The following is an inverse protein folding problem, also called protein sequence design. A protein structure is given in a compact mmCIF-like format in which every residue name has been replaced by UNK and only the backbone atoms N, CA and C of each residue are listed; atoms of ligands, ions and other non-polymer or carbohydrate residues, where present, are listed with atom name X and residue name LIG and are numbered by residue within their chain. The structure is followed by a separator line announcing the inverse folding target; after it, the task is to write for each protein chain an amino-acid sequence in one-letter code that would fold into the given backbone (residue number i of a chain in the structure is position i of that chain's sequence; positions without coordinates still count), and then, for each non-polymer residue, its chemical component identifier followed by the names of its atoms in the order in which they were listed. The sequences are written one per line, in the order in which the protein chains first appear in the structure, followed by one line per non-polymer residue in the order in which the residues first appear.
data_IF_477181277498
#
_entry.id   IF_477181277498
#
_cell.length_a   1.000
_cell.length_b   1.000
_cell.length_c   1.000
_cell.angle_alpha   90.00
_cell.angle_beta   90.00
_cell.angle_gamma   90.00
#
_symmetry.space_group_name_H-M   'P 1'
#
loop_
_entity.id
_entity.type
_entity.pdbx_description
1 polymer ?
#
# COMPACT_ATOMS: atom_id res chain seq x y z
N UNK A 1 6.02 11.06 13.40
CA UNK A 1 4.88 9.98 13.19
C UNK A 1 3.36 9.63 13.99
N UNK A 2 2.92 9.29 13.65
CA UNK A 2 1.72 8.90 13.89
C UNK A 2 1.21 7.43 13.45
N UNK A 3 0.23 6.37 14.25
CA UNK A 3 0.41 5.47 13.70
C UNK A 3 -0.99 4.95 14.18
N UNK A 4 -1.78 4.22 13.06
CA UNK A 4 -3.08 3.61 13.15
C UNK A 4 -3.07 1.91 13.31
N UNK A 5 -4.18 0.79 13.88
CA UNK A 5 -3.82 -0.51 14.46
C UNK A 5 -5.43 -0.63 14.10
N UNK A 6 -5.18 -2.06 13.35
CA UNK A 6 -6.22 -2.38 13.29
C UNK A 6 -7.33 -2.26 14.29
N UNK A 7 -7.13 -2.53 15.50
CA UNK A 7 -8.66 -2.06 16.48
C UNK A 7 -9.15 -1.12 16.99
N UNK A 8 -8.37 0.19 15.99
CA UNK A 8 -8.84 1.60 16.54
C UNK A 8 -8.40 1.67 15.09
N UNK A 9 -9.39 1.89 14.08
CA UNK A 9 -8.89 2.20 12.55
C UNK A 9 -9.30 3.55 12.72
N UNK A 10 -9.11 4.42 13.65
CA UNK A 10 -9.47 6.03 13.55
C UNK A 10 -8.48 6.40 12.81
N UNK A 11 -8.86 7.00 11.90
CA UNK A 11 -7.20 7.85 10.97
C UNK A 11 -7.52 8.95 11.05
N UNK A 12 -7.73 9.37 12.51
CA UNK A 12 -7.71 10.95 12.85
C UNK A 12 -6.20 11.39 13.62
N UNK A 13 -6.34 12.70 13.42
CA UNK A 13 -4.59 13.25 13.63
C UNK A 13 -5.03 13.68 14.76
N UNK A 14 -4.72 13.00 16.18
CA UNK A 14 -4.88 13.49 17.45
C UNK A 14 -3.44 13.09 18.02
N UNK A 15 -3.16 12.56 17.94
CA UNK A 15 -1.58 11.77 18.22
C UNK A 15 -0.50 12.02 17.32
N UNK A 16 0.67 12.18 17.94
CA UNK A 16 1.74 12.50 17.13
C UNK A 16 3.26 12.13 17.98
N UNK A 17 3.85 10.99 17.65
CA UNK A 17 4.88 10.86 17.73
C UNK A 17 6.60 11.13 17.44
N UNK A 18 7.17 11.58 18.16
CA UNK A 18 8.20 12.62 17.53
C UNK A 18 9.76 11.50 17.73
N UNK A 19 10.29 11.36 16.76
CA UNK A 19 11.48 10.66 16.08
C UNK A 19 12.70 11.48 16.59
N UNK A 20 13.22 11.84 17.02
CA UNK A 20 14.52 12.82 17.31
C UNK A 20 16.04 12.19 17.25
N UNK A 21 15.98 10.83 16.97
CA UNK A 21 17.53 10.26 16.98
C UNK A 21 16.93 9.29 15.40
N UNK A 22 18.01 8.57 15.34
CA UNK A 22 18.16 8.00 14.02
C UNK A 22 17.33 6.63 14.29
N UNK A 23 17.33 5.98 15.09
CA UNK A 23 16.36 5.28 15.47
C UNK A 23 15.46 4.91 17.47
N UNK A 24 14.24 4.84 17.00
CA UNK A 24 13.71 4.56 18.76
C UNK A 24 12.70 3.14 18.53
N UNK A 25 12.55 2.85 19.82
CA UNK A 25 11.77 1.93 19.61
C UNK A 25 10.58 2.02 20.26
N UNK A 26 9.62 1.98 19.59
CA UNK A 26 8.60 2.16 20.18
C UNK A 26 7.51 0.98 20.38
N UNK A 27 6.95 1.28 21.86
CA UNK A 27 6.48 0.15 22.55
C UNK A 27 4.61 0.35 22.02
N UNK A 28 4.43 -0.72 21.14
CA UNK A 28 3.00 -0.80 20.62
C UNK A 28 1.94 -1.75 21.11
N UNK A 29 1.07 -0.97 21.51
CA UNK A 29 -0.19 -2.11 22.55
C UNK A 29 -0.91 -3.01 21.63
N UNK A 30 -0.31 -3.18 20.63
CA UNK A 30 -1.23 -3.92 19.36
C UNK A 30 -0.55 -5.40 19.41
N UNK A 31 -1.17 -6.56 18.88
CA UNK A 31 -1.19 -7.75 18.44
C UNK A 31 -0.72 -8.58 17.47
N UNK A 32 0.03 -9.44 17.74
CA UNK A 32 0.80 -9.74 16.57
C UNK A 32 -0.21 -10.21 15.29
N UNK A 33 -1.15 -10.70 15.36
CA UNK A 33 -2.24 -10.67 14.61
C UNK A 33 -2.87 -9.40 13.87
N UNK A 34 -2.44 -8.14 14.49
CA UNK A 34 -3.44 -6.94 13.79
C UNK A 34 -2.34 -6.16 13.02
N UNK A 35 -2.77 -5.64 11.80
CA UNK A 35 -1.88 -4.81 11.33
C UNK A 35 -1.44 -3.51 11.80
N UNK A 36 -0.46 -3.10 11.50
CA UNK A 36 0.05 -1.59 11.62
C UNK A 36 0.00 -0.79 10.37
N UNK A 37 -0.22 0.58 10.79
CA UNK A 37 -0.18 1.76 9.81
C UNK A 37 0.71 2.73 10.24
N UNK A 38 1.70 3.13 10.04
CA UNK A 38 2.24 4.55 9.87
C UNK A 38 2.08 5.37 9.18
N UNK A 39 1.85 7.30 9.29
CA UNK A 39 1.61 8.26 8.83
C UNK A 39 0.13 8.04 8.49
N UNK A 40 -0.52 7.60 9.35
CA UNK A 40 -2.21 8.25 9.24
C UNK A 40 -2.60 9.75 8.00
N UNK A 41 -3.11 9.20 7.10
CA UNK A 41 -3.83 10.06 6.07
C UNK A 41 -2.43 10.53 5.31
N UNK A 42 -1.18 10.01 5.19
CA UNK A 42 0.19 10.47 4.79
C UNK A 42 0.35 11.44 4.97
N UNK A 43 0.05 12.17 6.37
CA UNK A 43 0.29 13.74 6.61
C UNK A 43 1.71 14.19 6.75
N UNK A 44 2.50 13.14 7.20
CA UNK A 44 4.16 13.21 7.12
C UNK A 44 4.90 13.27 5.94
N UNK A 45 5.76 14.01 5.71
CA UNK A 45 6.10 13.98 4.34
C UNK A 45 7.67 12.99 4.74
N UNK A 46 7.39 11.52 4.51
CA UNK A 46 8.25 10.29 4.79
C UNK A 46 7.77 9.07 4.51
N UNK A 47 8.21 8.24 3.75
CA UNK A 47 7.82 6.70 3.26
C UNK A 47 7.71 5.87 4.81
N UNK A 48 7.31 4.78 4.52
CA UNK A 48 6.84 3.64 5.32
C UNK A 48 6.99 2.53 4.56
N UNK A 49 8.49 2.24 5.24
CA UNK A 49 8.58 0.52 5.24
C UNK A 49 8.57 -0.65 6.15
N UNK A 50 8.08 -1.93 6.33
CA UNK A 50 6.99 -2.84 7.40
C UNK A 50 8.01 -4.21 6.77
N UNK A 51 8.03 -5.08 7.81
CA UNK A 51 8.27 -6.43 7.30
C UNK A 51 7.17 -7.18 6.80
N UNK A 52 7.88 -8.38 6.57
CA UNK A 52 6.71 -9.40 5.54
C UNK A 52 5.71 -9.56 6.24
N UNK A 53 5.28 -10.07 7.37
CA UNK A 53 4.63 -10.06 7.92
C UNK A 53 3.26 -8.77 8.16
N UNK A 54 3.57 -7.79 8.18
CA UNK A 54 2.71 -6.59 8.36
C UNK A 54 2.19 -6.47 6.77
N UNK A 55 3.49 -6.27 5.85
CA UNK A 55 2.81 -6.02 4.19
C UNK A 55 1.82 -7.01 3.84
N UNK A 56 1.95 -8.78 4.45
CA UNK A 56 1.06 -9.62 4.13
C UNK A 56 -0.56 -9.65 4.72
N UNK A 57 -0.59 -8.96 6.26
CA UNK A 57 -1.95 -8.77 6.71
C UNK A 57 -2.54 -7.06 6.03
N UNK A 58 -1.27 -6.14 5.80
CA UNK A 58 -2.58 -5.13 5.08
C UNK A 58 -2.20 -5.41 3.70
N UNK A 59 -2.12 -6.28 2.96
CA UNK A 59 -2.50 -7.00 1.77
C UNK A 59 -3.42 -7.56 1.56
N UNK A 60 -3.54 -8.08 2.67
CA UNK A 60 -5.19 -9.62 3.02
C UNK A 60 -6.08 -8.23 3.30
N UNK A 61 -5.89 -7.20 4.21
CA UNK A 61 -6.82 -6.18 4.18
C UNK A 61 -7.14 -5.62 3.50
N UNK A 62 -6.63 -5.15 2.19
CA UNK A 62 -6.67 -4.13 1.38
C UNK A 62 -7.23 -5.27 0.07
N UNK A 63 -6.87 -6.66 -0.08
CA UNK A 63 -8.20 -7.20 -1.13
C UNK A 63 -9.60 -7.51 -0.64
N UNK A 64 -9.65 -7.67 1.03
CA UNK A 64 -11.17 -8.11 1.04
C UNK A 64 -11.97 -7.23 1.73
N UNK A 65 -11.36 -6.27 2.53
CA UNK A 65 -12.35 -5.05 3.12
C UNK A 65 -11.31 -3.96 2.75
N UNK A 66 -11.41 -3.37 2.02
CA UNK A 66 -10.54 -1.83 1.65
C UNK A 66 -10.78 -0.86 1.95
N UNK A 67 -12.25 -0.68 2.61
CA UNK A 67 -12.75 -0.04 3.74
C UNK A 67 -12.28 0.47 4.69
N UNK A 68 -11.94 -0.93 5.86
CA UNK A 68 -10.90 -0.72 6.50
C UNK A 68 -9.99 0.14 6.93
N UNK A 69 -9.10 0.24 5.82
CA UNK A 69 -7.86 1.29 5.39
C UNK A 69 -8.52 2.65 5.09
N UNK A 70 -7.98 3.35 5.52
CA UNK A 70 -8.70 5.15 4.82
C UNK A 70 -7.92 5.19 3.53
N UNK A 71 -8.35 6.12 2.75
CA UNK A 71 -8.27 6.13 1.58
C UNK A 71 -7.02 6.55 0.89
N UNK A 72 -6.18 7.21 1.72
CA UNK A 72 -5.52 8.15 2.27
C UNK A 72 -3.89 7.20 1.95
N UNK A 73 -4.21 6.31 3.11
CA UNK A 73 -3.35 5.49 3.53
C UNK A 73 -3.29 3.93 2.44
N UNK A 74 -4.24 3.53 1.91
CA UNK A 74 -4.45 2.73 0.72
C UNK A 74 -3.43 3.57 -0.32
N UNK A 75 -4.01 4.49 -0.94
CA UNK A 75 -3.04 4.78 -1.68
C UNK A 75 -1.63 5.29 -1.60
N UNK A 76 -1.52 6.20 0.33
CA UNK A 76 -0.14 5.54 0.86
C UNK A 76 0.96 4.47 0.29
N UNK A 77 -0.35 3.04 0.81
CA UNK A 77 0.93 1.91 0.78
C UNK A 77 1.16 1.06 -0.73
N UNK A 78 1.06 2.07 -1.56
CA UNK A 78 0.67 1.67 -3.37
C UNK A 78 2.19 2.30 -3.33
N UNK A 79 1.78 3.15 -3.58
CA UNK A 79 2.78 4.39 -3.55
C UNK A 79 4.23 4.20 -3.28
N UNK A 80 4.50 3.90 -2.10
CA UNK A 80 5.46 3.31 -0.55
C UNK A 80 6.06 1.85 -1.45
N UNK A 81 5.20 1.07 -1.36
CA UNK A 81 5.60 -0.32 -2.12
C UNK A 81 5.91 -0.08 -3.66
N UNK A 82 5.82 0.85 -4.33
CA UNK A 82 6.10 0.79 -5.36
C UNK A 82 7.30 1.60 -5.27
N UNK A 83 7.40 2.41 -5.01
CA UNK A 83 8.93 3.29 -4.29
C UNK A 83 9.81 2.32 -4.48
N UNK A 84 9.51 1.76 -2.79
CA UNK A 84 10.25 0.75 -2.32
C UNK A 84 11.18 -0.26 -2.83
N UNK A 85 10.16 -0.54 -4.11
CA UNK A 85 10.44 -1.91 -4.73
C UNK A 85 11.46 -1.71 -5.79
N UNK A 86 11.48 -0.40 -6.49
CA UNK A 86 12.14 0.16 -7.17
C UNK A 86 13.74 0.56 -6.62
N UNK A 87 14.15 0.60 -5.14
CA UNK A 87 14.80 1.03 -4.51
C UNK A 87 15.81 -0.27 -4.51
N UNK A 88 14.69 -1.58 -4.47
CA UNK A 88 15.34 -2.99 -4.08
C UNK A 88 15.29 -2.75 -2.42
N UNK A 89 14.34 -2.32 -1.75
CA UNK A 89 14.00 -2.29 -0.38
C UNK A 89 12.68 -3.03 0.12
N UNK A 90 12.04 -3.75 -1.24
CA UNK A 90 10.63 -4.53 -1.06
C UNK A 90 10.68 -5.59 -2.51
N UNK A 91 10.37 -6.58 -2.07
CA UNK A 91 10.04 -7.60 -2.98
C UNK A 91 8.68 -7.06 -4.03
N UNK A 92 9.29 -6.70 -5.55
CA UNK A 92 8.11 -6.49 -6.53
C UNK A 92 6.91 -6.99 -6.28
N UNK A 93 6.76 -8.40 -5.84
CA UNK A 93 5.50 -9.39 -5.94
C UNK A 93 4.76 -8.69 -4.65
N UNK A 94 5.09 -7.26 -3.63
CA UNK A 94 4.40 -7.39 -2.89
C UNK A 94 3.30 -5.57 -3.63
N UNK A 95 4.40 -5.04 -4.38
CA UNK A 95 3.20 -4.26 -5.31
C UNK A 95 2.35 -5.19 -6.37
N UNK A 96 2.82 -5.91 -6.80
CA UNK A 96 1.87 -6.76 -7.71
C UNK A 96 0.66 -7.06 -6.97
N UNK A 97 0.50 -7.55 -5.82
CA UNK A 97 0.04 -8.26 -5.03
C UNK A 97 -1.19 -6.84 -4.11
N UNK A 98 -0.35 -5.89 -4.00
CA UNK A 98 -1.37 -4.66 -3.46
C UNK A 98 -1.97 -4.04 -4.32
N UNK A 99 -1.69 -4.07 -5.89
CA UNK A 99 -2.59 -3.60 -7.33
C UNK A 99 -3.69 -4.68 -7.38
N UNK A 100 -3.70 -5.55 -6.43
CA UNK A 100 -4.52 -6.79 -6.91
C UNK A 100 -6.10 -6.15 -6.31
N UNK A 101 -5.40 -5.68 -5.19
CA UNK A 101 -6.62 -4.60 -3.85
C UNK A 101 -7.61 -4.00 -5.04
N UNK A 102 -6.99 -3.59 -5.73
CA UNK A 102 -7.73 -2.08 -6.63
C UNK A 102 -8.89 -2.64 -7.38
N UNK A 103 -9.25 -3.94 -7.57
CA UNK A 103 -10.32 -4.41 -8.11
C UNK A 103 -11.80 -4.21 -7.27
N UNK A 104 -11.35 -4.17 -5.74
CA UNK A 104 -12.75 -3.31 -5.07
C UNK A 104 -12.83 -2.48 -4.47
N UNK A 105 -11.78 -1.77 -4.77
CA UNK A 105 -11.82 -0.01 -4.31
C UNK A 105 -12.00 0.66 -5.38
N UNK A 106 -13.00 1.43 -4.93
CA UNK A 106 -13.92 2.97 -5.17
C UNK A 106 -13.17 3.63 -5.54
N UNK A 107 -12.18 4.25 -4.56
CA UNK A 107 -11.91 5.43 -3.92
C UNK A 107 -11.07 5.75 -5.18
N UNK A 108 -10.53 7.38 -5.49
CA UNK A 108 -10.08 7.98 -6.75
C UNK A 108 -8.57 7.29 -6.16
N UNK A 109 -8.15 8.13 -4.87
CA UNK A 109 -6.55 8.03 -4.41
C UNK A 109 -5.63 7.05 -4.74
N UNK A 110 -6.37 5.51 -4.09
CA UNK A 110 -5.58 4.16 -4.89
C UNK A 110 -5.35 4.06 -6.06
N UNK A 111 -6.42 4.26 -6.83
CA UNK A 111 -6.07 4.33 -8.25
C UNK A 111 -5.00 5.19 -8.84
N UNK A 112 -5.21 6.43 -8.70
CA UNK A 112 -4.11 7.15 -8.98
C UNK A 112 -2.93 6.99 -8.58
N UNK A 113 -2.85 6.63 -7.33
CA UNK A 113 -1.32 5.99 -6.75
C UNK A 113 -1.08 4.46 -7.88
N UNK A 114 -1.82 3.67 -7.90
CA UNK A 114 -1.82 2.26 -9.01
C UNK A 114 -1.62 2.62 -10.33
N UNK A 115 -1.88 3.41 -10.81
CA UNK A 115 -1.44 4.17 -11.97
C UNK A 115 -0.07 4.42 -12.54
N UNK A 116 0.14 5.15 -11.30
CA UNK A 116 1.91 4.79 -11.59
C UNK A 116 2.69 4.50 -12.03
N UNK A 117 2.02 3.00 -10.80
CA UNK A 117 3.05 1.59 -10.71
C UNK A 117 3.19 0.99 -12.36
N UNK A 118 0.96 0.75 -12.76
CA UNK A 118 1.23 0.39 -13.76
C UNK A 118 1.79 0.83 -15.28
N UNK A 119 1.49 2.35 -15.24
CA UNK A 119 2.30 2.94 -16.47
C UNK A 119 4.11 3.04 -16.35
N UNK A 120 4.65 2.40 -15.25
CA UNK A 120 6.02 2.53 -15.07
C UNK A 120 6.45 1.06 -16.33
N UNK A 121 5.50 -0.23 -15.15
CA UNK A 121 5.37 -1.39 -15.54
C UNK A 121 5.26 -1.25 -17.14
N UNK A 122 4.32 -1.12 -17.78
CA UNK A 122 3.87 -0.61 -19.36
C UNK A 122 4.72 -0.30 -20.21
N UNK A 123 5.75 0.92 -19.55
CA UNK A 123 7.17 0.86 -20.39
C UNK A 123 8.22 0.39 -19.77
N UNK A 124 8.11 -0.37 -19.53
CA UNK A 124 9.21 -1.57 -19.36
C UNK A 124 8.75 -2.80 -19.88
N UNK A 125 7.70 -3.13 -19.83
CA UNK A 125 7.57 -4.76 -20.70
C UNK A 125 7.26 -4.71 -21.89
N UNK A 126 6.48 -3.39 -22.38
CA UNK A 126 6.25 -2.89 -23.45
C UNK A 126 7.24 -3.73 -24.87
N UNK A 127 6.93 -4.67 -25.44
CA UNK A 127 8.05 -4.61 -26.63
C UNK A 127 8.89 -6.28 -26.13
N UNK A 128 8.87 -6.61 -24.49
CA UNK A 128 9.28 -7.87 -23.91
C UNK A 128 8.17 -9.24 -24.36
N UNK A 129 8.96 -10.27 -24.02
CA UNK A 129 7.84 -11.01 -24.32
C UNK A 129 6.85 -11.66 -22.60
N UNK A 130 6.92 -10.58 -21.90
CA UNK A 130 6.06 -10.81 -20.65
C UNK A 130 4.94 -9.51 -21.06
N UNK A 131 4.70 -8.94 -22.32
CA UNK A 131 3.91 -8.01 -22.41
C UNK A 131 2.30 -8.69 -22.58
N UNK A 132 2.18 -9.61 -22.73
CA UNK A 132 0.88 -10.13 -23.14
C UNK A 132 0.69 -10.02 -21.55
N UNK A 133 1.04 -11.15 -20.93
CA UNK A 133 0.89 -11.29 -19.16
C UNK A 133 0.70 -9.94 -18.28
N UNK A 134 1.13 -8.81 -18.92
CA UNK A 134 1.08 -7.71 -18.38
C UNK A 134 -0.40 -7.11 -18.69
N UNK A 135 -0.57 -7.09 -19.78
CA UNK A 135 -2.15 -6.61 -20.50
C UNK A 135 -2.94 -7.48 -19.73
N UNK A 136 -2.81 -8.91 -19.31
CA UNK A 136 -4.02 -9.67 -19.45
C UNK A 136 -4.22 -9.18 -17.76
N UNK A 137 -2.93 -8.89 -16.87
CA UNK A 137 -3.40 -8.82 -15.67
C UNK A 137 -3.51 -7.59 -15.36
N UNK A 138 -3.73 -5.98 -15.92
CA UNK A 138 -3.98 -4.87 -16.61
C UNK A 138 -5.23 -4.94 -15.98
N UNK A 139 -6.08 -6.53 -17.39
CA UNK A 139 -7.68 -6.22 -17.53
C UNK A 139 -8.43 -7.33 -16.44
N UNK A 140 -7.30 -7.88 -15.87
CA UNK A 140 -7.91 -8.34 -14.67
C UNK A 140 -8.64 -7.77 -13.65
N UNK A 141 -7.57 -6.43 -13.63
CA UNK A 141 -7.82 -5.14 -12.19
C UNK A 141 -8.76 -4.02 -12.54
N UNK A 142 -8.99 -3.79 -13.94
CA UNK A 142 -9.92 -3.00 -14.47
C UNK A 142 -11.16 -3.55 -14.81
N UNK A 143 -11.32 -5.13 -15.01
CA UNK A 143 -12.70 -5.55 -15.53
C UNK A 143 -13.89 -5.09 -14.88
N UNK A 144 -13.75 -5.15 -13.39
CA UNK A 144 -14.98 -5.01 -12.42
C UNK A 144 -15.24 -3.59 -12.08
N UNK A 145 -14.52 -2.20 -12.78
CA UNK A 145 -14.91 -1.57 -12.68
C UNK A 145 -15.77 -0.73 -13.69
N UNK A 146 -15.48 -1.34 -15.06
CA UNK A 146 -16.06 -1.26 -16.23
C UNK A 146 -17.29 -1.42 -16.63
N UNK A 147 -18.19 -2.79 -15.80
CA UNK A 147 -19.15 -3.32 -15.81
C UNK A 147 -20.13 -2.77 -14.79
#
# INVERSE_FOLDING_TARGET
CNLADQRDPTFELNHFLWLTTQAAKVLVGTEPEHWLIFNRQQFGYYRVNYDSRNWEMLTETMVRTPEAIHHYNRAQLIDDAFNLAKADLLDFGVVLRLLTSLTNDHDYLPWAAGNNALNYLYNKLRGTEHYEGFVYYVHTLIGNIYT
#
